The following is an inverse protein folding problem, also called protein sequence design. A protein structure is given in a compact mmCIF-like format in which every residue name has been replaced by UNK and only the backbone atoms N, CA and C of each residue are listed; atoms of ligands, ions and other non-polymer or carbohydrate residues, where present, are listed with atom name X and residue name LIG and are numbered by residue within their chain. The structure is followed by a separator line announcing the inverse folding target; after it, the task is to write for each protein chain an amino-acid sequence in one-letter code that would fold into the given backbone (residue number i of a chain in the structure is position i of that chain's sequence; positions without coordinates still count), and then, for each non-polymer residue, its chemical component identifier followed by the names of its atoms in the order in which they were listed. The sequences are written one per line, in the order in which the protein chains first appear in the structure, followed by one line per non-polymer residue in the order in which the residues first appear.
data_IF_733631498153
#
_entry.id   IF_733631498153
#
_cell.length_a   1.000
_cell.length_b   1.000
_cell.length_c   1.000
_cell.angle_alpha   90.00
_cell.angle_beta   90.00
_cell.angle_gamma   90.00
#
_symmetry.space_group_name_H-M   'P 1'
#
loop_
_entity.id
_entity.type
_entity.pdbx_description
1 polymer ?
#
# COMPACT_ATOMS: atom_id res chain seq x y z
N UNK A 1 50.90 -59.24 -23.34
CA UNK A 1 51.87 -60.13 -22.25
C UNK A 1 50.77 -60.28 -20.90
N UNK A 2 50.25 -61.24 -20.62
CA UNK A 2 50.59 -62.34 -19.95
C UNK A 2 50.14 -62.38 -18.68
N UNK A 3 48.86 -63.32 -18.44
CA UNK A 3 48.95 -64.37 -17.59
C UNK A 3 48.64 -63.98 -15.91
N UNK A 4 48.03 -63.95 -14.77
CA UNK A 4 48.25 -65.64 -14.93
C UNK A 4 47.14 -66.20 -13.80
N UNK A 5 46.34 -67.11 -13.63
CA UNK A 5 46.12 -67.95 -12.71
C UNK A 5 45.99 -67.12 -11.16
N UNK A 6 44.49 -68.11 -10.58
CA UNK A 6 43.80 -69.47 -10.58
C UNK A 6 43.70 -70.36 -8.89
N UNK A 7 43.34 -70.72 -8.90
CA UNK A 7 43.11 -72.03 -7.63
C UNK A 7 42.21 -71.52 -6.66
N UNK A 8 41.18 -71.92 -5.75
CA UNK A 8 40.45 -73.40 -5.80
C UNK A 8 40.01 -73.44 -4.34
N UNK A 9 38.97 -74.28 -3.97
CA UNK A 9 38.85 -74.95 -2.99
C UNK A 9 38.54 -74.35 -1.32
N UNK A 10 38.00 -74.30 -0.62
CA UNK A 10 36.86 -75.84 -0.10
C UNK A 10 35.37 -75.06 0.44
N UNK A 11 34.95 -76.18 0.22
CA UNK A 11 33.37 -76.08 1.05
C UNK A 11 33.72 -76.21 2.86
N UNK A 12 33.06 -75.94 3.40
CA UNK A 12 32.27 -76.31 4.34
C UNK A 12 30.93 -75.83 5.18
N UNK A 13 30.16 -76.75 4.78
CA UNK A 13 28.44 -77.21 5.39
C UNK A 13 28.80 -77.19 7.08
N UNK A 14 27.66 -75.81 7.54
CA UNK A 14 26.71 -76.69 8.91
C UNK A 14 26.51 -75.25 9.62
N UNK A 15 25.63 -74.87 10.19
CA UNK A 15 24.18 -75.12 9.73
C UNK A 15 22.99 -74.11 10.33
N UNK A 16 21.85 -74.25 9.36
CA UNK A 16 20.56 -73.07 9.99
C UNK A 16 20.65 -73.19 11.04
N UNK A 17 20.57 -71.92 11.43
CA UNK A 17 19.87 -71.67 13.05
C UNK A 17 18.36 -70.81 12.41
N UNK A 18 17.79 -71.31 12.50
CA UNK A 18 16.42 -69.93 12.59
C UNK A 18 15.69 -69.30 13.54
N UNK A 19 16.55 -67.74 13.08
CA UNK A 19 15.94 -66.90 13.99
C UNK A 19 14.72 -66.55 13.72
N UNK A 20 13.76 -66.86 14.69
CA UNK A 20 12.53 -65.88 13.95
C UNK A 20 12.28 -64.60 14.69
N UNK A 21 12.92 -63.96 13.72
CA UNK A 21 12.34 -62.34 14.23
C UNK A 21 10.93 -61.72 13.88
N UNK A 22 10.32 -61.68 15.27
CA UNK A 22 8.88 -61.34 15.25
C UNK A 22 9.24 -59.20 15.31
N UNK A 23 8.44 -59.52 13.95
CA UNK A 23 8.97 -57.65 13.81
C UNK A 23 7.16 -57.31 14.67
N UNK A 24 7.48 -56.61 15.05
CA UNK A 24 6.65 -55.86 16.11
C UNK A 24 6.17 -54.44 14.98
N UNK A 25 4.66 -54.74 14.90
CA UNK A 25 4.46 -53.31 14.35
C UNK A 25 4.74 -52.04 14.97
N UNK A 26 5.17 -51.40 14.02
CA UNK A 26 5.53 -49.65 13.82
C UNK A 26 4.45 -49.10 14.44
N UNK A 27 4.66 -48.19 15.34
CA UNK A 27 3.12 -47.12 15.69
C UNK A 27 2.83 -46.61 14.48
N UNK A 28 1.37 -45.86 14.71
CA UNK A 28 1.15 -44.94 13.21
C UNK A 28 1.35 -43.65 13.27
N UNK A 29 2.81 -43.02 12.41
CA UNK A 29 3.07 -41.89 12.14
C UNK A 29 1.67 -41.22 12.25
N UNK A 30 1.81 -40.16 13.87
CA UNK A 30 0.52 -39.20 13.72
C UNK A 30 1.50 -38.13 12.81
N UNK A 31 0.44 -37.88 11.75
CA UNK A 31 0.16 -36.59 11.14
C UNK A 31 0.16 -35.77 11.39
N UNK A 32 0.48 -34.49 12.59
CA UNK A 32 0.32 -33.45 12.66
C UNK A 32 0.12 -32.51 11.79
N UNK A 33 -0.85 -32.14 11.07
CA UNK A 33 -1.23 -31.42 10.46
C UNK A 33 -1.23 -30.05 11.24
N UNK A 34 0.17 -29.11 10.92
CA UNK A 34 0.00 -28.21 11.34
C UNK A 34 -0.44 -27.16 10.59
N UNK A 35 -1.69 -26.58 10.83
CA UNK A 35 -2.71 -25.95 9.82
C UNK A 35 -1.94 -24.11 10.64
N UNK A 36 -1.92 -23.84 9.66
CA UNK A 36 -0.69 -22.84 9.41
C UNK A 36 -1.71 -21.45 10.41
N UNK A 37 -2.14 -21.08 11.01
CA UNK A 37 -2.83 -20.46 10.89
C UNK A 37 -2.96 -19.10 10.03
N UNK A 38 -3.87 -18.59 9.25
CA UNK A 38 -3.79 -17.63 8.35
C UNK A 38 -4.06 -16.22 9.27
N UNK A 39 -3.67 -15.45 9.70
CA UNK A 39 -3.58 -14.32 10.05
C UNK A 39 -4.97 -13.83 9.59
N UNK A 40 -5.91 -13.54 9.92
CA UNK A 40 -7.08 -12.96 9.42
C UNK A 40 -7.04 -11.45 9.53
N UNK A 41 -6.92 -10.92 8.48
CA UNK A 41 -6.78 -9.48 8.29
C UNK A 41 -7.96 -8.61 8.60
N UNK A 42 -8.32 -8.26 10.32
CA UNK A 42 -9.49 -7.39 10.33
C UNK A 42 -10.05 -6.36 9.55
N UNK A 43 -11.27 -5.38 9.16
CA UNK A 43 -11.08 -4.39 8.50
C UNK A 43 -11.05 -3.32 9.43
N UNK A 44 -10.74 -2.55 9.24
CA UNK A 44 -10.37 -0.71 9.97
C UNK A 44 -12.02 0.04 10.00
N UNK A 45 -12.43 0.88 10.70
CA UNK A 45 -12.93 1.78 10.48
C UNK A 45 -11.83 2.86 10.03
N UNK A 46 -12.50 3.47 9.16
CA UNK A 46 -11.13 4.39 8.40
C UNK A 46 -12.06 6.02 8.34
N UNK A 47 -11.34 7.07 9.13
CA UNK A 47 -11.43 8.36 8.60
C UNK A 47 -11.08 8.88 7.87
N UNK A 48 -11.36 9.43 6.61
CA UNK A 48 -10.46 10.01 5.84
C UNK A 48 -11.08 11.74 5.58
N UNK A 49 -9.25 12.57 5.87
CA UNK A 49 -10.02 13.65 5.61
C UNK A 49 -9.25 14.54 4.52
N UNK A 50 -10.04 15.36 3.76
CA UNK A 50 -9.01 15.96 2.67
C UNK A 50 -9.46 16.47 1.71
N UNK A 51 -8.69 16.50 0.44
CA UNK A 51 -9.21 17.09 -0.92
C UNK A 51 -9.35 15.83 -1.97
N UNK A 52 -9.45 16.88 -3.52
CA UNK A 52 -9.89 15.65 -4.60
C UNK A 52 -8.77 14.70 -5.26
N UNK A 53 -7.31 15.11 -4.08
CA UNK A 53 -6.42 14.45 -5.13
C UNK A 53 -6.28 13.22 -3.99
N UNK A 54 -7.09 12.86 -3.11
CA UNK A 54 -7.06 11.52 -2.09
C UNK A 54 -8.56 11.12 -1.87
N UNK A 55 -9.49 11.57 -2.26
CA UNK A 55 -11.03 11.37 -2.11
C UNK A 55 -11.42 10.24 -2.65
N UNK A 56 -10.89 9.79 -4.13
CA UNK A 56 -11.36 8.92 -4.95
C UNK A 56 -10.36 7.70 -4.57
N UNK A 57 -9.95 7.33 -4.26
CA UNK A 57 -8.56 6.28 -3.02
C UNK A 57 -9.56 6.17 -1.97
N UNK A 58 -9.57 7.02 -1.33
CA UNK A 58 -10.72 6.79 0.08
C UNK A 58 -12.08 6.25 -0.53
N UNK A 59 -12.50 6.65 -1.59
CA UNK A 59 -14.06 5.66 -1.93
C UNK A 59 -14.05 4.85 -3.03
N UNK A 60 -12.15 4.46 -3.38
CA UNK A 60 -12.40 2.74 -4.21
C UNK A 60 -12.06 1.94 -3.03
N UNK A 61 -11.33 2.54 -2.18
CA UNK A 61 -10.57 1.50 -1.08
C UNK A 61 -11.94 0.29 -0.40
N UNK A 62 -12.97 0.53 -0.05
CA UNK A 62 -14.06 -0.47 0.37
C UNK A 62 -14.02 -1.83 -0.65
N UNK A 63 -14.29 -1.34 -2.01
CA UNK A 63 -14.39 -2.52 -3.11
C UNK A 63 -13.11 -2.86 -3.24
N UNK A 64 -11.64 -2.64 -2.59
CA UNK A 64 -10.72 -3.32 -3.18
C UNK A 64 -10.49 -3.92 -1.74
N UNK A 65 -10.80 -3.53 -0.60
CA UNK A 65 -10.79 -4.44 0.85
C UNK A 65 -11.43 -5.45 0.59
N UNK A 66 -12.85 -5.55 0.23
CA UNK A 66 -13.41 -6.61 -0.55
C UNK A 66 -12.83 -7.71 -1.50
N UNK A 67 -12.60 -7.21 -2.05
CA UNK A 67 -11.73 -8.09 -3.15
C UNK A 67 -10.44 -8.75 -2.41
N UNK A 68 -9.90 -8.05 -1.49
CA UNK A 68 -8.61 -8.79 -0.95
C UNK A 68 -9.49 -9.59 0.33
N UNK A 69 -10.28 -9.87 0.67
CA UNK A 69 -11.30 -10.46 1.67
C UNK A 69 -11.37 -10.14 3.19
N UNK A 70 -11.04 -9.03 3.03
CA UNK A 70 -11.42 -8.47 4.49
C UNK A 70 -12.39 -8.27 4.45
N UNK A 71 -13.08 -8.56 6.01
CA UNK A 71 -14.31 -7.93 6.35
C UNK A 71 -14.00 -6.95 7.36
N UNK A 72 -15.59 -6.09 7.68
CA UNK A 72 -15.46 -5.34 8.74
C UNK A 72 -14.55 -3.99 8.42
N UNK A 73 -14.66 -3.76 7.37
CA UNK A 73 -13.76 -1.98 6.99
C UNK A 73 -15.25 -1.32 6.33
N UNK A 74 -15.10 -0.03 7.46
CA UNK A 74 -15.49 1.10 7.42
C UNK A 74 -15.10 2.49 6.94
N UNK A 75 -15.76 3.00 6.01
CA UNK A 75 -14.93 4.30 5.59
C UNK A 75 -15.67 5.55 5.42
N UNK A 76 -15.09 6.79 6.32
CA UNK A 76 -16.10 7.44 6.28
C UNK A 76 -14.97 8.55 5.71
N UNK A 77 -15.68 9.68 5.01
CA UNK A 77 -15.18 10.40 4.18
C UNK A 77 -15.36 12.21 4.39
N UNK A 78 -14.70 13.10 5.02
CA UNK A 78 -14.90 14.57 5.28
C UNK A 78 -14.02 15.36 4.15
N UNK A 79 -14.72 16.09 3.12
CA UNK A 79 -13.70 16.50 1.76
C UNK A 79 -14.03 18.16 1.51
N UNK A 80 -13.44 18.42 1.35
CA UNK A 80 -13.37 19.79 0.48
C UNK A 80 -12.91 20.21 -0.39
N UNK A 81 -13.10 21.12 -1.38
CA UNK A 81 -12.23 21.26 -2.93
C UNK A 81 -10.73 21.77 -2.84
N UNK A 82 -10.12 21.45 -3.36
CA UNK A 82 -8.75 22.24 -3.90
C UNK A 82 -8.13 22.59 -1.92
N UNK A 83 -7.84 23.56 -2.44
CA UNK A 83 -6.67 24.21 -0.71
C UNK A 83 -7.75 23.82 0.07
N UNK A 84 -9.14 23.79 0.46
CA UNK A 84 -9.68 23.97 1.42
C UNK A 84 -9.69 22.42 2.05
N UNK A 85 -9.00 21.49 1.49
CA UNK A 85 -9.39 20.31 1.97
C UNK A 85 -7.58 19.66 2.79
N UNK A 86 -6.89 21.15 2.74
CA UNK A 86 -5.64 20.64 3.65
C UNK A 86 -5.96 20.63 5.09
N UNK A 87 -5.64 20.02 6.03
CA UNK A 87 -5.69 18.87 7.01
C UNK A 87 -5.33 20.76 7.48
N UNK A 88 -5.13 22.08 7.81
CA UNK A 88 -5.30 23.03 8.26
C UNK A 88 -6.14 23.86 7.44
N UNK A 89 -6.84 23.62 6.80
CA UNK A 89 -7.97 24.96 6.14
C UNK A 89 -9.07 23.94 6.62
N UNK A 90 -9.35 22.67 6.93
CA UNK A 90 -9.96 22.04 7.59
C UNK A 90 -10.50 22.36 8.94
N UNK A 91 -9.42 22.42 9.74
CA UNK A 91 -9.18 22.78 10.67
C UNK A 91 -9.68 24.14 11.21
N UNK A 92 -8.84 25.11 10.34
CA UNK A 92 -9.64 26.29 10.28
C UNK A 92 -11.27 26.78 10.05
N UNK A 93 -11.30 25.58 9.49
CA UNK A 93 -13.38 26.01 9.17
C UNK A 93 -13.73 25.60 10.40
N UNK A 94 -14.22 26.14 11.16
CA UNK A 94 -15.42 25.68 12.37
C UNK A 94 -16.17 24.78 12.22
N UNK A 95 -17.06 24.83 11.23
CA UNK A 95 -18.01 23.93 10.72
C UNK A 95 -17.36 22.34 10.39
N UNK A 96 -16.41 22.54 9.52
CA UNK A 96 -15.74 21.42 9.05
C UNK A 96 -15.18 20.64 10.25
N UNK A 97 -14.53 21.43 10.90
CA UNK A 97 -13.61 21.02 12.39
C UNK A 97 -14.97 20.29 13.50
N UNK A 98 -15.79 20.99 13.68
CA UNK A 98 -16.86 20.43 14.42
C UNK A 98 -17.50 19.10 13.54
N UNK A 99 -17.38 19.25 12.12
CA UNK A 99 -18.10 17.69 11.27
C UNK A 99 -16.80 16.60 11.96
N UNK A 100 -15.53 17.11 11.37
CA UNK A 100 -14.66 15.97 11.83
C UNK A 100 -14.72 15.17 13.46
N UNK A 101 -14.51 16.31 14.04
CA UNK A 101 -14.66 15.81 15.52
C UNK A 101 -15.80 15.45 15.66
N UNK A 102 -16.81 15.44 15.61
CA UNK A 102 -18.24 14.57 15.90
C UNK A 102 -18.17 13.45 15.72
N UNK A 103 -16.90 12.73 14.17
CA UNK A 103 -17.08 11.42 14.09
C UNK A 103 -16.01 11.07 14.93
N UNK A 104 -14.92 11.80 14.81
CA UNK A 104 -13.98 11.21 16.14
C UNK A 104 -14.42 10.73 17.20
N UNK A 105 -15.46 11.84 17.67
CA UNK A 105 -16.04 11.64 19.06
C UNK A 105 -17.07 10.24 19.57
N UNK A 106 -17.00 9.84 18.57
CA UNK A 106 -17.77 8.30 18.34
C UNK A 106 -16.49 7.39 19.22
N UNK A 107 -15.35 7.78 19.24
CA UNK A 107 -13.97 6.68 20.47
C UNK A 107 -13.85 5.72 19.31
N UNK A 108 -14.30 4.96 18.23
CA UNK A 108 -14.13 3.73 17.18
C UNK A 108 -13.39 4.36 15.99
N UNK A 109 -12.68 4.85 15.47
CA UNK A 109 -12.13 5.36 14.61
C UNK A 109 -10.52 4.45 14.66
N UNK A 110 -10.35 3.44 14.05
CA UNK A 110 -8.94 2.93 14.36
C UNK A 110 -7.53 3.48 13.11
N UNK A 111 -8.15 4.08 12.13
CA UNK A 111 -7.48 4.75 11.57
C UNK A 111 -7.45 6.56 11.32
N UNK A 112 -6.97 7.44 11.14
CA UNK A 112 -7.48 8.66 10.47
C UNK A 112 -5.86 9.08 9.30
N UNK A 113 -6.34 9.21 8.17
CA UNK A 113 -5.97 9.29 6.95
C UNK A 113 -6.39 10.64 6.41
N UNK A 114 -5.09 11.67 6.98
CA UNK A 114 -4.74 13.05 6.03
C UNK A 114 -4.30 12.93 4.60
N UNK A 115 -4.92 13.40 3.95
CA UNK A 115 -3.83 13.83 2.80
C UNK A 115 -3.30 14.88 2.59
N UNK A 116 -2.18 15.35 3.08
CA UNK A 116 -1.29 16.55 2.70
C UNK A 116 -0.51 17.17 1.78
N UNK A 117 -0.48 18.22 1.85
CA UNK A 117 0.41 19.29 1.50
C UNK A 117 0.65 19.02 -0.02
N UNK A 118 -0.01 19.75 -0.97
CA UNK A 118 0.46 19.71 -2.27
C UNK A 118 2.49 20.15 -2.33
N UNK A 119 3.19 19.94 -3.41
CA UNK A 119 4.46 20.93 -3.47
C UNK A 119 4.54 22.36 -2.70
N UNK A 120 3.86 23.04 -2.28
CA UNK A 120 3.68 24.17 -1.63
C UNK A 120 4.46 24.03 -0.29
N UNK A 121 4.52 22.15 0.60
CA UNK A 121 4.75 21.66 1.35
C UNK A 121 6.76 21.95 1.22
N UNK A 122 7.26 22.15 0.31
CA UNK A 122 8.50 22.42 0.15
C UNK A 122 8.97 23.85 0.24
N UNK A 123 8.33 24.73 0.00
CA UNK A 123 8.09 26.21 0.00
C UNK A 123 8.30 26.94 1.79
N UNK A 124 6.82 26.32 2.17
CA UNK A 124 6.54 26.74 3.70
C UNK A 124 6.76 26.26 5.08
N UNK A 125 7.57 24.89 4.83
CA UNK A 125 7.53 24.11 5.83
C UNK A 125 7.33 24.08 7.14
N UNK A 126 5.98 24.78 6.86
CA UNK A 126 5.20 25.21 8.17
C UNK A 126 3.78 24.96 8.01
N UNK A 127 3.50 24.24 6.78
CA UNK A 127 1.54 24.16 6.61
C UNK A 127 1.31 23.13 6.83
N UNK A 128 1.64 22.49 7.78
CA UNK A 128 0.88 21.60 8.57
C UNK A 128 0.64 21.16 9.93
N UNK A 129 0.96 22.46 10.51
CA UNK A 129 0.99 22.46 12.13
C UNK A 129 -0.23 21.58 12.77
N UNK A 130 -1.57 21.61 11.74
CA UNK A 130 -2.66 21.30 11.70
C UNK A 130 -3.43 19.68 11.90
N UNK A 131 -1.74 19.44 11.64
CA UNK A 131 -2.37 18.03 11.48
C UNK A 131 -1.48 17.02 13.05
N UNK A 132 -1.18 17.92 13.75
CA UNK A 132 -0.61 17.49 15.14
C UNK A 132 -1.64 17.65 15.35
N UNK A 133 -2.53 18.98 15.46
CA UNK A 133 -3.63 18.88 16.36
C UNK A 133 -5.37 18.15 16.02
N UNK A 134 -5.17 17.42 14.49
CA UNK A 134 -5.61 16.75 14.67
C UNK A 134 -5.41 15.11 15.13
N UNK A 135 -3.76 14.95 14.74
CA UNK A 135 -3.71 13.60 15.89
C UNK A 135 -4.09 14.04 17.63
N UNK A 136 -3.54 14.84 18.22
CA UNK A 136 -3.81 15.18 19.70
C UNK A 136 -5.45 14.99 19.80
N UNK A 137 -6.21 15.21 19.09
CA UNK A 137 -8.00 15.37 19.42
C UNK A 137 -8.16 14.20 18.88
N UNK A 138 -8.03 13.67 17.95
CA UNK A 138 -8.14 11.89 17.88
C UNK A 138 -7.63 10.91 18.99
N UNK A 139 -6.51 11.33 19.76
CA UNK A 139 -6.21 10.66 20.82
C UNK A 139 -6.44 10.84 21.48
N UNK A 140 -7.32 12.13 22.08
CA UNK A 140 -8.08 12.59 23.41
C UNK A 140 -9.00 11.91 23.69
N UNK A 141 -9.93 11.42 22.43
CA UNK A 141 -10.89 10.49 22.43
C UNK A 141 -10.58 9.16 22.04
N UNK A 142 -9.85 8.69 21.22
CA UNK A 142 -9.28 7.29 21.48
C UNK A 142 -8.04 7.35 21.15
N UNK A 143 -7.28 7.30 22.18
CA UNK A 143 -5.68 6.56 22.26
C UNK A 143 -5.45 5.70 21.73
N UNK A 144 -5.84 4.58 20.90
CA UNK A 144 -5.41 3.45 19.70
C UNK A 144 -5.42 3.92 18.38
N UNK A 145 -6.15 4.97 17.90
CA UNK A 145 -6.30 5.41 16.37
C UNK A 145 -5.06 5.56 16.33
N UNK A 146 -4.32 4.81 14.82
CA UNK A 146 -3.74 5.18 14.09
C UNK A 146 -3.59 6.47 13.22
N UNK A 147 -2.17 6.63 12.49
CA UNK A 147 -2.47 7.39 11.48
C UNK A 147 -2.21 7.54 10.06
N UNK A 148 -2.20 8.04 9.32
CA UNK A 148 -1.92 7.77 7.50
C UNK A 148 -2.05 9.06 6.94
N UNK A 149 -0.68 9.31 6.22
CA UNK A 149 -0.22 10.62 5.48
C UNK A 149 -0.64 10.12 4.32
N UNK A 150 -0.93 11.10 3.19
CA UNK A 150 -1.24 10.29 2.46
C UNK A 150 -0.37 11.59 1.37
N UNK A 151 0.58 11.40 0.31
CA UNK A 151 1.42 12.28 -0.82
C UNK A 151 0.71 11.99 -2.00
N UNK A 152 0.55 13.04 -2.45
CA UNK A 152 -0.47 13.07 -3.84
C UNK A 152 0.79 13.67 -4.88
N UNK A 153 0.75 13.73 -6.14
CA UNK A 153 1.16 14.39 -7.08
C UNK A 153 0.87 15.50 -7.22
N UNK A 154 1.87 16.67 -7.78
CA UNK A 154 1.85 18.02 -8.53
C UNK A 154 0.50 17.49 -9.28
N UNK A 155 -0.06 19.18 -8.79
CA UNK A 155 -1.17 20.01 -9.96
C UNK A 155 -0.37 20.18 -11.38
N UNK A 156 -1.35 20.12 -12.64
CA UNK A 156 -0.78 20.23 -13.69
C UNK A 156 0.21 19.26 -14.49
N UNK A 157 0.22 18.02 -14.58
CA UNK A 157 0.79 17.56 -14.60
C UNK A 157 1.77 17.58 -15.97
N UNK A 158 0.69 17.96 -17.52
CA UNK A 158 1.07 18.22 -18.92
C UNK A 158 2.23 19.46 -18.68
N UNK A 159 1.96 20.35 -17.50
CA UNK A 159 2.71 21.69 -17.43
C UNK A 159 4.78 21.50 -17.16
N UNK A 160 4.67 20.36 -17.25
CA UNK A 160 6.08 20.01 -16.71
C UNK A 160 6.55 19.06 -18.57
N UNK A 161 8.01 19.75 -18.79
CA UNK A 161 8.69 18.95 -19.91
C UNK A 161 8.78 17.87 -20.28
N UNK A 162 8.77 16.41 -19.43
CA UNK A 162 8.83 14.90 -19.10
C UNK A 162 8.82 15.22 -17.96
N UNK A 163 8.37 13.33 -17.91
CA UNK A 163 8.70 12.76 -16.80
C UNK A 163 9.98 13.03 -16.14
N UNK A 164 10.69 13.15 -16.12
CA UNK A 164 12.10 13.38 -15.49
C UNK A 164 11.79 14.53 -14.26
N UNK A 165 11.61 15.91 -14.82
CA UNK A 165 11.48 17.17 -14.45
C UNK A 165 9.84 17.09 -13.65
N UNK A 166 9.38 16.40 -13.62
CA UNK A 166 7.55 15.93 -12.99
C UNK A 166 8.47 14.79 -11.74
N UNK A 167 8.91 13.57 -11.95
CA UNK A 167 9.49 12.86 -11.14
C UNK A 167 10.75 13.85 -9.93
N UNK A 168 10.94 14.33 -10.71
CA UNK A 168 12.69 15.36 -9.77
C UNK A 168 11.36 15.98 -8.86
N UNK A 169 10.32 16.88 -8.99
CA UNK A 169 9.67 17.73 -8.00
C UNK A 169 8.94 17.02 -7.05
N UNK A 170 8.23 15.48 -7.39
CA UNK A 170 7.70 14.85 -6.71
C UNK A 170 8.85 14.18 -5.43
N UNK A 171 9.76 13.50 -5.61
CA UNK A 171 10.99 12.71 -5.27
C UNK A 171 11.94 14.13 -3.84
N UNK A 172 12.15 15.27 -4.64
CA UNK A 172 12.42 16.13 -4.00
C UNK A 172 11.22 16.49 -2.77
N UNK A 173 9.69 16.71 -2.93
CA UNK A 173 8.91 16.75 -2.28
C UNK A 173 9.16 15.75 -1.11
N UNK A 174 9.31 14.56 -1.38
CA UNK A 174 9.38 13.40 -0.34
C UNK A 174 10.36 13.21 0.10
N UNK A 175 11.40 13.24 0.06
CA UNK A 175 12.80 13.07 0.67
C UNK A 175 13.39 13.99 1.60
N UNK A 176 12.72 15.49 1.11
CA UNK A 176 13.51 16.48 1.44
C UNK A 176 11.89 17.16 2.53
N UNK A 177 11.33 17.26 2.49
CA UNK A 177 10.20 17.46 3.68
C UNK A 177 9.45 16.48 4.06
N UNK A 178 8.68 15.79 3.00
CA UNK A 178 7.18 14.47 3.41
C UNK A 178 8.19 13.76 4.64
N UNK A 179 9.25 12.80 4.23
CA UNK A 179 9.31 12.10 5.45
C UNK A 179 10.00 12.35 6.77
N UNK A 180 11.31 13.40 6.46
CA UNK A 180 11.29 14.32 7.82
C UNK A 180 10.11 14.99 8.85
N UNK A 181 8.93 15.35 8.02
CA UNK A 181 7.93 15.56 8.72
C UNK A 181 7.20 14.49 9.43
N UNK A 182 7.18 12.94 8.93
CA UNK A 182 6.46 12.03 9.82
C UNK A 182 7.38 11.59 10.50
N UNK A 183 8.71 11.49 10.37
CA UNK A 183 9.69 11.08 11.37
C UNK A 183 9.49 11.90 12.34
N UNK A 184 9.44 13.24 11.98
CA UNK A 184 9.49 14.37 13.18
C UNK A 184 8.20 14.12 14.19
N UNK A 185 6.64 13.55 13.57
CA UNK A 185 5.09 12.82 14.04
C UNK A 185 5.63 11.86 14.41
N UNK A 186 6.47 11.16 14.21
CA UNK A 186 7.06 9.24 14.79
C UNK A 186 7.35 9.74 15.88
N UNK A 187 8.36 10.62 16.44
CA UNK A 187 9.08 11.26 17.39
C UNK A 187 8.14 11.86 18.52
N UNK A 188 7.11 12.36 18.14
CA UNK A 188 5.95 13.14 19.10
C UNK A 188 4.72 11.99 19.50
N UNK A 189 5.18 11.37 18.49
CA UNK A 189 3.88 10.06 18.98
C UNK A 189 4.00 8.65 18.84
N UNK A 190 4.80 8.23 19.94
CA UNK A 190 5.89 7.10 19.38
C UNK A 190 4.38 5.88 20.07
N UNK A 191 3.29 6.42 20.47
CA UNK A 191 2.54 4.99 20.98
C UNK A 191 1.57 4.84 19.56
N UNK A 192 1.52 5.45 18.75
CA UNK A 192 0.39 5.11 17.57
C UNK A 192 1.13 5.06 16.47
N UNK A 193 0.97 4.25 15.59
CA UNK A 193 1.89 3.99 14.10
C UNK A 193 1.19 4.96 13.45
N UNK A 194 2.33 5.71 12.68
CA UNK A 194 1.73 6.77 11.89
C UNK A 194 2.59 6.31 10.19
N UNK A 195 1.74 6.11 9.17
CA UNK A 195 2.01 5.42 8.05
C UNK A 195 2.40 6.84 7.48
N UNK A 196 2.77 6.19 5.95
CA UNK A 196 3.04 7.02 4.73
C UNK A 196 2.43 6.61 3.27
N UNK A 197 1.61 7.60 3.38
CA UNK A 197 0.72 6.81 1.49
C UNK A 197 1.76 7.16 0.60
N UNK A 198 2.60 6.80 0.09
CA UNK A 198 3.17 7.74 -1.36
C UNK A 198 2.52 7.22 -2.68
N UNK A 199 1.44 7.32 -2.73
CA UNK A 199 0.37 7.39 -3.55
C UNK A 199 0.48 8.22 -5.19
N UNK A 200 1.21 9.22 -4.66
CA UNK A 200 2.01 9.85 -5.89
C UNK A 200 2.51 9.41 -6.91
N UNK A 201 3.44 8.66 -6.13
CA UNK A 201 4.47 7.88 -7.10
C UNK A 201 3.98 6.97 -8.38
N UNK A 202 2.83 6.60 -7.86
CA UNK A 202 1.78 5.92 -9.15
C UNK A 202 1.66 6.84 -10.13
N UNK A 203 1.66 8.10 -10.31
CA UNK A 203 1.28 9.20 -11.26
C UNK A 203 2.73 9.52 -12.11
N UNK A 204 4.20 9.71 -11.35
CA UNK A 204 5.25 9.31 -12.14
C UNK A 204 5.87 7.81 -12.81
N UNK A 205 4.97 7.03 -12.55
CA UNK A 205 5.44 5.37 -12.97
C UNK A 205 4.61 5.16 -14.03
N UNK A 206 3.24 5.82 -13.93
CA UNK A 206 2.30 5.88 -15.12
C UNK A 206 2.83 6.64 -16.40
N UNK A 207 2.81 7.75 -16.19
CA UNK A 207 3.93 8.71 -17.16
C UNK A 207 4.93 8.14 -17.40
N UNK A 208 5.90 8.01 -16.48
CA UNK A 208 6.99 7.14 -17.27
C UNK A 208 6.90 6.53 -18.34
N UNK A 209 6.04 5.45 -18.15
CA UNK A 209 4.92 3.90 -19.17
C UNK A 209 4.87 4.83 -20.33
N UNK A 210 4.05 5.75 -19.99
CA UNK A 210 2.89 6.33 -21.56
C UNK A 210 4.38 6.94 -22.39
N UNK A 211 5.21 8.01 -21.81
CA UNK A 211 6.05 8.51 -22.71
C UNK A 211 7.38 7.69 -23.26
N UNK A 212 7.70 6.58 -23.13
CA UNK A 212 7.92 5.39 -23.39
C UNK A 212 7.43 4.27 -24.40
N UNK A 213 6.03 4.86 -24.47
CA UNK A 213 5.09 4.30 -25.07
C UNK A 213 4.82 2.82 -24.84
N UNK A 214 5.14 2.46 -23.68
CA UNK A 214 4.68 1.24 -22.62
C UNK A 214 3.46 0.95 -21.88
N UNK A 215 2.84 1.98 -22.43
CA UNK A 215 1.32 2.13 -21.49
C UNK A 215 0.20 1.77 -22.51
N UNK A 216 0.08 0.44 -22.92
CA UNK A 216 -0.98 0.19 -23.82
C UNK A 216 -2.47 0.68 -23.81
N UNK A 217 -3.00 0.22 -22.32
CA UNK A 217 -3.86 1.33 -22.40
C UNK A 217 -4.29 2.49 -22.68
N UNK A 218 -3.73 3.48 -22.40
CA UNK A 218 -3.28 4.79 -22.63
C UNK A 218 -3.27 5.26 -23.79
N UNK A 219 -4.08 6.25 -24.77
CA UNK A 219 -3.49 6.71 -25.89
C UNK A 219 -3.72 8.11 -25.62
N UNK A 220 -3.76 9.08 -24.22
CA UNK A 220 -3.64 10.64 -24.12
C UNK A 220 -3.73 10.56 -22.65
N UNK A 221 -2.03 11.32 -21.84
CA UNK A 221 -2.10 11.45 -20.83
C UNK A 221 -3.50 11.58 -20.23
N UNK A 222 -4.06 12.84 -20.57
CA UNK A 222 -5.07 13.98 -20.14
C UNK A 222 -6.20 13.71 -20.59
N UNK A 223 -7.27 12.84 -20.57
CA UNK A 223 -8.63 12.82 -21.29
C UNK A 223 -9.31 11.92 -20.71
N UNK A 224 -10.93 12.17 -20.53
CA UNK A 224 -11.71 11.50 -20.06
C UNK A 224 -12.28 9.99 -21.10
N UNK A 225 -12.23 10.87 -22.16
CA UNK A 225 -12.84 9.65 -22.82
C UNK A 225 -11.82 9.14 -24.23
N UNK A 226 -11.64 8.66 -24.52
CA UNK A 226 -11.16 7.50 -24.09
C UNK A 226 -10.05 7.74 -22.71
N UNK A 227 -10.05 6.69 -21.78
CA UNK A 227 -9.23 7.04 -20.34
C UNK A 227 -7.77 7.38 -20.64
N UNK A 228 -7.33 8.60 -19.47
CA UNK A 228 -6.08 9.04 -19.73
C UNK A 228 -5.62 8.54 -18.46
N UNK A 229 -4.19 8.83 -18.28
CA UNK A 229 -4.04 8.78 -16.81
C UNK A 229 -4.49 9.53 -15.87
N UNK A 230 -4.80 11.16 -16.44
CA UNK A 230 -5.42 12.10 -15.90
C UNK A 230 -6.90 12.60 -16.41
N UNK A 231 -7.93 12.62 -15.36
CA UNK A 231 -8.91 13.25 -16.28
C UNK A 231 -9.14 14.34 -16.70
N UNK A 232 -8.50 15.07 -16.21
CA UNK A 232 -8.38 16.78 -16.95
C UNK A 232 -6.66 17.57 -16.38
N UNK A 233 -7.01 18.69 -16.92
CA UNK A 233 -5.21 19.47 -17.05
C UNK A 233 -4.71 19.88 -15.34
N UNK A 234 -5.95 19.68 -14.17
CA UNK A 234 -5.30 19.96 -12.97
C UNK A 234 -4.79 18.65 -12.51
N UNK A 235 -4.79 17.43 -13.19
CA UNK A 235 -4.40 16.53 -13.01
C UNK A 235 -4.82 15.31 -12.18
N UNK A 236 -6.95 15.91 -12.03
CA UNK A 236 -7.26 14.29 -11.44
C UNK A 236 -7.26 12.91 -11.75
N UNK A 237 -7.35 11.97 -11.30
CA UNK A 237 -6.70 10.81 -11.31
C UNK A 237 -7.53 9.80 -12.25
N UNK A 238 -7.14 9.78 -13.72
CA UNK A 238 -8.01 8.86 -14.46
C UNK A 238 -7.77 7.25 -13.89
N UNK A 239 -8.91 6.29 -14.38
CA UNK A 239 -9.04 5.05 -13.86
C UNK A 239 -8.12 4.21 -13.75
N UNK A 240 -6.99 4.32 -14.54
CA UNK A 240 -5.80 3.99 -14.05
C UNK A 240 -4.96 3.67 -13.01
N UNK A 241 -4.72 5.53 -12.96
CA UNK A 241 -3.93 5.87 -11.56
C UNK A 241 -4.90 5.66 -10.59
N UNK A 242 -6.29 5.52 -10.64
CA UNK A 242 -6.94 5.45 -9.22
C UNK A 242 -6.91 3.84 -8.60
N UNK A 243 -6.51 3.12 -9.88
CA UNK A 243 -6.74 1.31 -9.91
C UNK A 243 -5.33 1.43 -9.01
N UNK A 244 -4.34 1.59 -9.69
CA UNK A 244 -2.92 1.66 -9.28
C UNK A 244 -2.12 2.60 -7.81
N UNK A 245 -3.03 3.50 -7.36
CA UNK A 245 -3.04 4.66 -6.30
C UNK A 245 -4.19 4.06 -5.29
N UNK A 246 -4.94 3.24 -5.51
CA UNK A 246 -5.91 2.47 -4.53
C UNK A 246 -4.90 1.00 -4.36
N UNK A 247 -4.41 0.36 -5.07
CA UNK A 247 -3.52 -0.72 -4.45
C UNK A 247 -2.46 -0.21 -3.83
N UNK A 248 -2.00 0.90 -4.02
CA UNK A 248 -0.72 1.15 -2.62
C UNK A 248 -1.41 1.83 -1.58
N UNK A 249 -2.45 2.48 -1.25
CA UNK A 249 -3.65 2.39 -0.26
C UNK A 249 -4.08 1.39 0.27
N UNK A 250 -4.33 0.78 -0.17
CA UNK A 250 -4.67 -0.84 0.16
C UNK A 250 -3.33 -1.68 0.84
N UNK A 251 -2.53 -1.92 0.28
CA UNK A 251 -1.00 -2.17 0.14
C UNK A 251 -0.29 -1.63 1.98
N UNK A 252 -0.48 -0.28 1.88
CA UNK A 252 -0.01 0.39 2.71
C UNK A 252 -0.95 0.38 4.23
N UNK A 253 -2.30 0.46 4.37
CA UNK A 253 -3.16 0.02 5.34
C UNK A 253 -3.55 -0.99 6.07
N UNK A 254 -3.44 -2.39 5.12
CA UNK A 254 -3.43 -3.37 5.83
C UNK A 254 -1.98 -4.60 5.56
N UNK A 255 -0.92 -3.80 5.13
CA UNK A 255 0.28 -4.98 4.82
C UNK A 255 -0.58 -5.94 3.61
N UNK A 256 -0.91 -5.62 3.09
CA UNK A 256 -0.88 -6.86 1.86
C UNK A 256 -0.19 -6.42 0.65
N UNK A 257 0.20 -8.02 0.50
CA UNK A 257 1.63 -8.72 -0.45
C UNK A 257 0.60 -8.38 -1.70
N UNK A 258 1.03 -7.26 -2.76
CA UNK A 258 -0.20 -7.20 -3.93
C UNK A 258 0.02 -8.57 -4.70
N UNK A 259 0.90 -9.98 -4.95
CA UNK A 259 1.09 -11.14 -5.03
C UNK A 259 -0.04 -12.20 -4.94
N UNK A 260 -0.81 -11.73 -3.99
CA UNK A 260 -2.05 -12.33 -3.25
C UNK A 260 -3.14 -11.76 -3.92
N UNK A 261 -3.09 -10.56 -4.26
CA UNK A 261 -4.53 -9.41 -4.37
C UNK A 261 -5.05 -10.50 -6.10
N UNK A 262 -6.78 -9.94 -6.36
CA UNK A 262 -7.20 -10.94 -7.43
C UNK A 262 -6.93 -10.10 -8.71
N UNK A 263 -5.80 -10.02 -9.32
CA UNK A 263 -6.12 -9.24 -10.29
C UNK A 263 -6.96 -9.14 -11.58
N UNK A 264 -7.71 -9.94 -11.56
CA UNK A 264 -8.66 -10.55 -12.41
C UNK A 264 -10.02 -9.67 -12.30
N UNK A 265 -10.11 -9.04 -11.11
CA UNK A 265 -11.14 -7.65 -10.65
C UNK A 265 -11.25 -7.09 -11.66
N UNK A 266 -9.69 -6.32 -11.69
CA UNK A 266 -9.50 -5.29 -11.98
C UNK A 266 -9.72 -4.82 -13.53
N UNK A 267 -9.93 -3.58 -14.27
CA UNK A 267 -10.42 -3.50 -15.78
C UNK A 267 -10.38 -2.13 -15.71
N UNK A 268 -10.06 -1.66 -16.87
CA UNK A 268 -10.37 -0.69 -17.54
C UNK A 268 -10.95 -0.92 -18.97
N UNK A 269 -11.85 -0.15 -19.29
CA UNK A 269 -12.89 0.17 -20.29
C UNK A 269 -13.96 -1.48 -20.46
N UNK A 270 -13.85 -1.97 -19.58
CA UNK A 270 -14.47 -3.35 -19.33
C UNK A 270 -13.46 -4.76 -19.81
N UNK A 271 -12.03 -4.19 -20.10
CA UNK A 271 -11.11 -5.27 -20.28
C UNK A 271 -9.90 -5.49 -19.62
N UNK A 272 -9.18 -6.77 -18.69
CA UNK A 272 -8.03 -6.87 -18.12
C UNK A 272 -7.08 -6.00 -18.34
N UNK A 273 -6.27 -5.24 -17.53
CA UNK A 273 -4.63 -4.77 -17.64
C UNK A 273 -3.96 -5.37 -18.26
N UNK A 274 -3.22 -4.73 -19.42
CA UNK A 274 -2.00 -5.84 -20.20
C UNK A 274 -0.84 -5.24 -19.22
N UNK A 275 -0.95 -3.67 -18.74
CA UNK A 275 -0.18 -3.12 -17.38
C UNK A 275 -0.31 -4.56 -16.37
N UNK A 276 1.11 -4.56 -15.71
CA UNK A 276 1.19 -4.85 -14.04
C UNK A 276 1.05 -3.92 -12.78
N UNK A 277 0.04 -3.94 -13.03
CA UNK A 277 -0.42 -3.10 -12.06
C UNK A 277 0.21 -3.12 -10.57
N UNK A 278 0.03 -4.39 -10.31
CA UNK A 278 0.07 -5.15 -8.74
C UNK A 278 1.67 -5.51 -8.97
N UNK A 279 2.33 -6.19 -9.37
CA UNK A 279 4.09 -5.62 -9.76
C UNK A 279 4.15 -4.40 -9.37
N UNK A 280 3.60 -3.39 -10.06
CA UNK A 280 4.19 -1.82 -10.22
C UNK A 280 3.98 -1.37 -8.28
N UNK A 281 2.68 -1.61 -7.91
CA UNK A 281 2.17 -0.83 -6.05
C UNK A 281 3.08 -1.85 -5.94
N UNK A 282 3.43 -3.20 -5.79
CA UNK A 282 4.38 -3.67 -4.58
C UNK A 282 5.76 -3.50 -4.85
N UNK A 283 6.31 -3.10 -6.10
CA UNK A 283 7.61 -2.20 -5.93
C UNK A 283 7.65 -0.96 -5.00
N UNK A 284 6.62 0.00 -5.24
CA UNK A 284 6.68 1.35 -4.77
C UNK A 284 6.13 1.17 -3.28
N UNK A 285 5.56 -0.28 -2.57
CA UNK A 285 5.01 -0.28 -1.15
C UNK A 285 6.68 -0.56 -0.71
N UNK A 286 7.60 -1.88 -1.18
CA UNK A 286 8.51 -2.14 -1.03
C UNK A 286 9.81 -1.00 -0.89
N UNK A 287 9.93 0.02 -1.80
CA UNK A 287 10.46 0.93 -1.77
C UNK A 287 10.57 2.04 -0.62
N UNK A 288 9.16 2.11 -0.23
CA UNK A 288 8.52 2.80 1.30
C UNK A 288 8.96 2.01 2.54
N UNK A 289 8.73 0.98 2.55
CA UNK A 289 9.29 0.50 3.77
C UNK A 289 10.37 0.53 3.92
N UNK A 290 11.57 0.41 2.50
CA UNK A 290 12.79 0.41 2.99
C UNK A 290 13.36 1.85 3.27
N UNK A 291 12.42 2.75 2.87
CA UNK A 291 12.76 4.49 3.48
C UNK A 291 12.52 4.81 5.02
N UNK A 292 11.80 4.06 5.09
CA UNK A 292 10.74 4.57 6.62
C UNK A 292 11.75 3.29 7.86
N UNK A 293 12.21 2.39 7.16
CA UNK A 293 13.25 1.01 7.65
C UNK A 293 14.94 2.17 8.01
N UNK A 294 15.01 2.64 7.64
CA UNK A 294 16.76 3.45 7.45
C UNK A 294 16.63 4.85 8.57
N UNK A 295 15.27 5.47 8.63
CA UNK A 295 14.90 6.58 9.27
C UNK A 295 14.60 6.57 10.96
N UNK A 296 14.20 5.09 11.11
CA UNK A 296 13.96 4.36 13.05
C UNK A 296 15.81 3.45 13.11
#
# INVERSE_FOLDING_TARGET
MLLGCSSSESAKTSPQETMNTSIAPSPPLEVTETVESVDIVEGKKVLYIGHSFGRPFARELPSFVEMAGIDNHVQEIVFRGGPNGSPQSLWEDPKVREEIQNILAEGDTDLLVMICCSENFLESRQSDWAVENWIDYALSVNPDTDFALALPWPDYPEDYENNEAYSERIFEAHTSAWHPFIDDLRDLYPQSEIQSIFHGRAAIELRGLFESGSLPEISQMTSKRPPGIFTDRKGHAGQILLDLGTLIWLGTIYDIDMNDFPVSELKINGESYETDLLGMAQEILDEEKLIDSKTG
#
